data_IF_569026434460
#
_entry.id   IF_569026434460
#
_cell.length_a   1.000
_cell.length_b   1.000
_cell.length_c   1.000
_cell.angle_alpha   90.00
_cell.angle_beta   90.00
_cell.angle_gamma   90.00
#
_symmetry.space_group_name_H-M   'P 1'
#
loop_
_entity.id
_entity.type
_entity.pdbx_description
1 polymer ?
#
# COMPACT_ATOMS: atom_id res chain seq x y z
N UNK A 1 20.11 -14.43 66.87
CA UNK A 1 19.39 -13.55 66.77
C UNK A 1 17.59 -12.93 66.52
N UNK A 2 16.63 -12.72 67.56
CA UNK A 2 15.48 -12.76 66.53
C UNK A 2 15.12 -10.82 66.16
N UNK A 3 15.27 -10.86 65.03
CA UNK A 3 14.82 -9.72 64.51
C UNK A 3 13.61 -9.18 65.18
N UNK A 4 13.21 -8.30 65.93
CA UNK A 4 11.94 -7.58 66.54
C UNK A 4 11.47 -7.35 65.14
N UNK A 5 10.89 -7.33 64.54
CA UNK A 5 9.36 -6.94 63.82
C UNK A 5 8.35 -6.30 64.56
N UNK A 6 8.76 -4.85 65.10
CA UNK A 6 8.02 -4.23 65.56
C UNK A 6 7.17 -3.81 64.85
N UNK A 7 5.52 -4.69 65.29
CA UNK A 7 4.27 -3.81 63.94
C UNK A 7 4.12 -2.19 64.24
N UNK A 8 4.42 -2.16 62.87
CA UNK A 8 3.77 -0.49 62.68
C UNK A 8 2.50 -0.51 62.26
N UNK A 9 1.81 0.68 62.99
CA UNK A 9 0.64 0.95 62.82
C UNK A 9 0.37 0.48 61.68
N UNK A 10 -0.91 0.54 61.25
CA UNK A 10 -1.42 0.34 59.71
C UNK A 10 -2.21 1.47 60.38
N UNK A 11 -1.68 2.66 59.55
CA UNK A 11 -2.09 3.86 59.04
C UNK A 11 -3.02 4.12 57.65
N UNK A 12 -4.52 3.91 58.26
CA UNK A 12 -5.54 3.92 57.19
C UNK A 12 -5.56 4.90 56.24
N UNK A 13 -5.18 6.11 56.48
CA UNK A 13 -4.64 6.99 55.65
C UNK A 13 -3.38 6.81 54.19
N UNK A 14 -2.74 5.96 54.71
CA UNK A 14 -1.60 5.93 53.99
C UNK A 14 -2.27 5.61 52.16
N UNK A 15 -1.69 5.84 51.18
CA UNK A 15 -2.31 5.92 50.26
C UNK A 15 -1.42 4.64 49.14
N UNK A 16 -2.20 3.82 48.63
CA UNK A 16 -1.91 2.77 48.27
C UNK A 16 -0.94 3.13 47.19
N UNK A 17 0.14 1.27 46.63
CA UNK A 17 0.81 2.10 45.71
C UNK A 17 -0.04 1.43 44.57
N UNK A 18 -0.11 1.79 43.15
CA UNK A 18 -0.97 1.59 42.41
C UNK A 18 0.23 0.73 41.39
N UNK A 19 -0.18 -0.60 41.38
CA UNK A 19 1.02 -1.62 40.61
C UNK A 19 0.41 -1.55 39.27
N UNK A 20 1.12 -1.26 38.15
CA UNK A 20 0.73 -1.35 36.71
C UNK A 20 0.81 -2.61 35.64
N UNK A 21 1.98 -3.19 36.11
CA UNK A 21 2.70 -4.39 35.80
C UNK A 21 3.52 -5.35 36.81
N UNK A 22 3.21 -6.59 36.57
CA UNK A 22 4.03 -7.54 37.69
C UNK A 22 5.54 -7.38 37.96
N UNK A 23 5.58 -6.99 36.59
CA UNK A 23 7.01 -6.73 37.42
C UNK A 23 7.38 -5.19 38.48
N UNK A 24 6.62 -4.39 38.53
CA UNK A 24 6.56 -3.37 39.77
C UNK A 24 6.47 -4.06 40.83
N UNK A 25 5.79 -5.10 41.06
CA UNK A 25 5.72 -5.59 42.35
C UNK A 25 7.15 -6.33 42.95
N UNK A 26 8.01 -6.74 42.35
CA UNK A 26 9.46 -6.58 42.97
C UNK A 26 10.12 -6.03 43.24
N UNK A 27 9.87 -4.50 42.40
CA UNK A 27 10.76 -3.15 42.68
C UNK A 27 10.20 -2.31 43.93
N UNK A 28 9.03 -2.47 43.80
CA UNK A 28 8.60 -1.67 44.96
C UNK A 28 8.41 -2.41 46.53
N UNK A 29 9.13 -3.82 46.67
CA UNK A 29 9.57 -4.27 47.86
C UNK A 29 11.15 -3.71 48.40
N UNK A 30 11.80 -3.31 47.16
CA UNK A 30 13.03 -2.66 47.50
C UNK A 30 13.03 -1.20 47.99
N UNK A 31 12.72 -0.59 47.56
CA UNK A 31 12.44 1.00 48.07
C UNK A 31 11.87 1.09 49.52
N UNK A 32 11.16 0.32 49.79
CA UNK A 32 10.71 0.15 51.42
C UNK A 32 11.73 -0.49 52.05
N UNK A 33 12.50 -1.30 52.07
CA UNK A 33 13.66 -1.73 52.79
C UNK A 33 14.19 -0.47 53.59
N UNK A 34 14.48 -0.92 55.21
CA UNK A 34 15.08 0.25 56.12
C UNK A 34 16.14 0.81 55.87
N UNK A 35 16.64 1.96 54.83
CA UNK A 35 17.69 2.91 55.11
C UNK A 35 18.24 2.70 56.49
N UNK A 36 19.69 2.17 57.18
CA UNK A 36 20.28 1.93 58.23
C UNK A 36 21.14 3.13 58.39
N UNK A 37 20.88 4.08 59.62
CA UNK A 37 21.92 5.47 59.88
C UNK A 37 22.69 6.20 58.95
N UNK A 38 22.46 7.26 58.92
CA UNK A 38 23.66 8.24 59.34
C UNK A 38 23.59 9.38 58.90
N UNK A 39 23.42 10.37 59.45
CA UNK A 39 24.28 11.76 59.22
C UNK A 39 23.19 12.82 58.17
N UNK A 40 21.81 13.72 59.23
CA UNK A 40 21.29 14.74 58.59
C UNK A 40 23.16 16.03 58.91
N UNK A 41 23.16 16.66 57.61
CA UNK A 41 23.49 18.38 58.08
C UNK A 41 21.63 18.98 57.87
N UNK A 42 21.36 19.77 59.05
CA UNK A 42 20.75 20.71 58.94
C UNK A 42 21.27 21.97 59.06
N UNK A 43 20.89 22.75 57.91
CA UNK A 43 20.95 24.58 57.76
C UNK A 43 19.30 24.70 57.65
N UNK A 44 19.22 25.65 58.63
CA UNK A 44 18.46 26.37 58.87
C UNK A 44 18.28 27.68 58.37
N UNK A 45 17.64 28.12 57.09
CA UNK A 45 17.58 29.27 56.12
C UNK A 45 16.24 29.41 56.68
N UNK A 46 15.39 30.64 57.59
CA UNK A 46 13.91 31.13 57.54
C UNK A 46 13.64 31.78 56.57
N UNK A 47 12.79 31.54 55.42
CA UNK A 47 12.02 31.88 54.59
C UNK A 47 10.92 32.24 54.88
N UNK A 48 10.04 33.36 54.41
CA UNK A 48 9.14 33.77 54.89
C UNK A 48 7.49 32.86 54.80
N UNK A 49 6.58 32.69 55.02
CA UNK A 49 5.36 31.88 54.88
C UNK A 49 4.99 31.78 53.60
N UNK A 50 5.65 30.63 52.70
CA UNK A 50 5.34 30.34 51.90
C UNK A 50 3.67 30.30 51.68
N UNK A 51 3.02 31.24 50.97
CA UNK A 51 1.72 30.93 50.60
C UNK A 51 1.08 30.06 49.85
N UNK A 52 0.48 28.92 50.29
CA UNK A 52 -0.08 27.34 49.98
C UNK A 52 -1.04 27.80 48.74
N UNK A 53 -0.20 27.86 47.68
CA UNK A 53 -1.13 27.83 46.46
C UNK A 53 -1.52 26.20 46.51
N UNK A 54 -2.80 25.96 46.16
CA UNK A 54 -3.18 24.70 46.28
C UNK A 54 -2.50 23.99 45.20
N UNK A 55 -1.29 23.18 44.77
CA UNK A 55 -0.82 22.55 43.95
C UNK A 55 -1.77 21.68 43.55
N UNK A 56 -2.03 22.29 41.79
CA UNK A 56 -3.20 21.95 40.69
C UNK A 56 -2.54 19.87 40.50
N UNK A 57 -4.06 19.58 40.97
CA UNK A 57 -3.65 18.26 40.76
C UNK A 57 -3.41 17.83 38.98
N UNK A 58 -1.97 17.31 39.34
CA UNK A 58 -1.51 17.37 37.94
C UNK A 58 -2.50 15.87 37.68
N UNK A 59 -3.37 16.28 36.87
CA UNK A 59 -4.36 14.99 35.89
C UNK A 59 -3.27 14.08 35.50
N UNK A 60 -3.03 12.70 35.83
CA UNK A 60 -2.55 12.03 35.50
C UNK A 60 -3.02 11.90 33.93
N UNK A 61 -1.96 11.66 32.78
CA UNK A 61 -2.05 11.16 31.58
C UNK A 61 -2.03 9.99 31.12
N UNK A 62 -3.14 8.91 31.02
CA UNK A 62 -2.49 8.04 31.02
C UNK A 62 -2.04 7.29 29.53
N UNK A 63 -0.68 6.80 29.83
CA UNK A 63 -0.13 6.20 28.91
C UNK A 63 -0.26 4.82 28.11
N UNK A 64 -0.52 4.54 26.93
CA UNK A 64 -1.04 3.09 26.07
C UNK A 64 0.24 2.48 26.83
N UNK A 65 -0.45 1.30 26.50
CA UNK A 65 0.41 -0.11 26.60
C UNK A 65 1.17 -0.63 25.17
N UNK A 66 2.72 -0.76 25.55
CA UNK A 66 3.07 -1.34 24.03
C UNK A 66 3.00 -2.90 24.18
N UNK A 67 2.09 -3.33 23.14
CA UNK A 67 2.37 -5.15 22.52
C UNK A 67 3.24 -5.36 21.70
N UNK A 68 3.86 -6.20 22.06
CA UNK A 68 4.53 -6.41 21.24
C UNK A 68 4.56 -7.53 19.87
N UNK A 69 4.35 -8.00 18.67
CA UNK A 69 4.38 -8.44 18.22
C UNK A 69 4.70 -9.68 17.55
N UNK A 70 4.69 -10.63 17.56
CA UNK A 70 5.25 -12.40 17.67
C UNK A 70 5.39 -12.24 15.84
N UNK A 71 4.78 -12.00 14.74
CA UNK A 71 4.73 -11.94 13.24
C UNK A 71 5.51 -10.62 13.27
N UNK A 72 6.39 -10.03 13.98
CA UNK A 72 6.43 -9.10 12.90
C UNK A 72 7.99 -8.86 12.03
N UNK A 73 8.77 -10.20 13.07
CA UNK A 73 10.01 -10.42 11.55
C UNK A 73 9.51 -10.76 10.70
N UNK A 74 8.86 -12.17 10.27
CA UNK A 74 8.22 -12.74 9.58
C UNK A 74 7.53 -11.91 8.20
N UNK A 75 6.75 -10.96 8.88
CA UNK A 75 5.55 -10.22 7.91
C UNK A 75 6.34 -8.93 7.80
N UNK A 76 7.63 -8.27 8.26
CA UNK A 76 8.16 -6.92 8.01
C UNK A 76 9.80 -7.63 7.62
N UNK A 77 9.96 -7.89 6.61
CA UNK A 77 11.57 -8.11 6.49
C UNK A 77 12.32 -6.97 6.11
N UNK A 78 13.52 -6.77 6.40
CA UNK A 78 13.58 -5.62 6.69
C UNK A 78 15.28 -5.38 4.90
N UNK A 79 14.24 -5.39 3.76
CA UNK A 79 15.04 -5.31 2.50
C UNK A 79 14.57 -3.88 2.30
N UNK A 80 14.89 -2.48 2.43
CA UNK A 80 15.27 -1.47 2.30
C UNK A 80 16.62 -1.18 2.43
N UNK A 81 16.96 -0.85 1.64
CA UNK A 81 18.61 -0.26 1.39
C UNK A 81 18.77 1.19 1.67
N UNK A 82 19.28 1.65 2.58
CA UNK A 82 19.05 3.25 3.08
C UNK A 82 20.11 3.79 1.47
N UNK A 83 19.40 4.94 0.70
CA UNK A 83 20.51 5.55 -0.24
C UNK A 83 21.32 6.32 0.07
N UNK A 84 22.30 6.78 -0.09
CA UNK A 84 23.24 7.61 0.27
C UNK A 84 22.98 9.43 0.49
N UNK A 85 21.32 9.18 -0.64
CA UNK A 85 20.91 10.69 -0.50
C UNK A 85 19.22 10.62 0.26
N UNK A 86 19.14 11.97 0.71
CA UNK A 86 17.41 11.87 0.75
C UNK A 86 16.54 11.64 0.18
N UNK A 87 15.38 10.95 0.59
CA UNK A 87 14.32 10.00 -0.35
C UNK A 87 13.98 11.24 -0.87
N UNK A 88 13.44 10.88 -2.10
CA UNK A 88 12.88 12.21 -2.76
C UNK A 88 11.61 11.13 -3.31
N UNK A 89 10.95 11.22 -2.08
CA UNK A 89 9.43 10.68 -2.49
C UNK A 89 8.70 11.14 -3.98
N UNK A 90 8.70 10.57 -4.70
CA UNK A 90 7.81 11.03 -5.89
C UNK A 90 6.75 10.36 -6.25
N UNK A 91 5.26 10.60 -5.26
CA UNK A 91 4.10 10.19 -5.74
C UNK A 91 3.06 11.00 -4.63
N UNK A 92 2.39 11.68 -5.39
CA UNK A 92 0.85 11.99 -4.49
C UNK A 92 0.45 10.19 -4.52
N UNK A 93 -1.30 10.82 -4.19
CA UNK A 93 -2.27 9.78 -3.94
C UNK A 93 -2.09 9.34 -5.41
N UNK A 94 -2.28 7.96 -5.58
CA UNK A 94 -2.20 6.86 -6.64
C UNK A 94 -1.26 6.59 -7.55
N UNK A 95 -0.06 6.72 -7.48
CA UNK A 95 1.07 6.28 -8.25
C UNK A 95 1.07 4.99 -7.92
N UNK A 96 0.51 4.06 -8.16
CA UNK A 96 0.26 2.68 -8.54
C UNK A 96 1.30 2.03 -9.70
N UNK A 97 2.25 0.72 -9.20
CA UNK A 97 2.46 -0.11 -10.39
C UNK A 97 1.40 -0.64 -11.29
N UNK A 98 1.45 -0.65 -12.52
CA UNK A 98 0.43 -1.41 -13.54
C UNK A 98 0.32 -3.18 -12.56
N UNK A 99 1.23 -3.51 -12.09
CA UNK A 99 0.89 -4.84 -11.14
C UNK A 99 0.47 -4.46 -9.98
N UNK A 100 0.31 -3.51 -9.17
CA UNK A 100 -0.47 -3.10 -7.72
C UNK A 100 -1.88 -3.73 -7.93
N UNK A 101 -2.13 -4.48 -6.99
CA UNK A 101 -3.61 -5.02 -7.07
C UNK A 101 -4.05 -4.52 -5.42
N UNK A 102 -4.83 -4.01 -5.55
CA UNK A 102 -5.61 -3.17 -4.42
C UNK A 102 -6.73 -4.04 -3.20
N UNK A 103 -6.99 -5.28 -4.16
CA UNK A 103 -7.65 -6.16 -3.43
C UNK A 103 -6.80 -7.17 -2.72
N UNK A 104 -7.22 -7.03 -1.55
CA UNK A 104 -6.49 -8.45 -0.77
C UNK A 104 -7.58 -9.57 0.15
N UNK A 105 -7.23 -10.68 -0.32
CA UNK A 105 -8.33 -12.18 0.27
C UNK A 105 -8.44 -11.93 1.12
N UNK A 106 -10.11 -12.11 2.04
CA UNK A 106 -10.41 -12.66 3.55
C UNK A 106 -10.55 -13.76 3.94
N UNK A 107 -11.17 -14.08 5.17
CA UNK A 107 -11.39 -15.55 5.57
C UNK A 107 -12.20 -16.38 4.41
N UNK A 108 -13.22 -15.48 3.73
CA UNK A 108 -13.98 -16.39 3.05
C UNK A 108 -13.66 -16.18 1.68
N UNK A 109 -12.71 -15.73 1.22
CA UNK A 109 -11.98 -15.94 0.03
C UNK A 109 -10.90 -16.86 0.09
N UNK A 110 -10.45 -16.88 1.23
CA UNK A 110 -9.24 -17.98 1.54
C UNK A 110 -9.72 -19.64 1.60
N UNK A 111 -10.69 -19.32 2.20
CA UNK A 111 -11.64 -20.75 2.31
C UNK A 111 -12.05 -20.82 1.00
N UNK A 112 -12.99 -20.15 -0.22
CA UNK A 112 -13.32 -20.80 -1.09
C UNK A 112 -12.32 -20.97 -1.97
N UNK A 113 -10.75 -20.45 -1.93
CA UNK A 113 -9.83 -20.35 -2.49
C UNK A 113 -9.17 -22.16 -2.28
N UNK A 114 -9.38 -22.02 -1.06
CA UNK A 114 -8.53 -23.96 -0.42
C UNK A 114 -10.12 -24.89 -1.03
N UNK A 115 -10.99 -24.25 -1.28
CA UNK A 115 -11.56 -25.44 -1.46
C UNK A 115 -11.82 -26.15 -2.89
N UNK A 116 -11.14 -25.13 -3.66
CA UNK A 116 -11.10 -24.85 -5.20
C UNK A 116 -10.12 -25.44 -5.60
N UNK A 117 -9.09 -24.85 -4.76
CA UNK A 117 -7.49 -25.91 -5.06
C UNK A 117 -7.64 -27.16 -4.51
N UNK A 118 -8.39 -28.04 -3.83
CA UNK A 118 -8.43 -28.86 -3.05
C UNK A 118 -9.14 -30.09 -4.54
N UNK A 119 -9.84 -29.32 -5.55
CA UNK A 119 -10.45 -30.24 -6.32
C UNK A 119 -9.88 -30.04 -7.60
N UNK A 120 -9.42 -28.79 -7.90
CA UNK A 120 -9.12 -28.21 -9.39
C UNK A 120 -7.35 -27.75 -9.39
N UNK A 121 -6.77 -27.52 -10.45
CA UNK A 121 -5.59 -27.43 -10.34
C UNK A 121 -5.19 -26.17 -9.91
N UNK A 122 -4.32 -25.98 -8.95
CA UNK A 122 -3.89 -24.92 -7.97
C UNK A 122 -3.80 -23.63 -8.60
N UNK A 123 -4.86 -22.66 -7.62
CA UNK A 123 -4.83 -20.98 -8.47
C UNK A 123 -4.25 -20.64 -7.16
N UNK A 124 -3.00 -19.90 -7.54
CA UNK A 124 -2.70 -19.15 -6.28
C UNK A 124 -2.81 -17.64 -6.06
N UNK A 125 -2.72 -17.40 -4.80
CA UNK A 125 -3.60 -15.93 -4.52
C UNK A 125 -3.57 -14.87 -5.13
N UNK A 126 -2.36 -14.73 -5.59
CA UNK A 126 -1.94 -13.32 -6.26
C UNK A 126 -3.02 -13.52 -7.40
N UNK A 127 -3.07 -14.34 -7.87
CA UNK A 127 -3.97 -14.29 -9.41
C UNK A 127 -5.30 -14.07 -8.80
N UNK A 128 -5.60 -14.74 -7.79
CA UNK A 128 -7.13 -14.66 -7.08
C UNK A 128 -7.54 -13.17 -6.97
N UNK A 129 -6.62 -12.88 -6.08
CA UNK A 129 -6.71 -11.23 -6.06
C UNK A 129 -6.94 -10.73 -7.34
N UNK A 130 -6.05 -10.63 -8.36
CA UNK A 130 -6.29 -10.13 -9.09
C UNK A 130 -7.57 -9.86 -10.29
N UNK A 131 -8.06 -11.27 -10.13
CA UNK A 131 -8.98 -11.37 -10.75
C UNK A 131 -10.51 -10.93 -10.01
N UNK A 132 -10.70 -10.95 -9.04
CA UNK A 132 -11.47 -10.21 -7.87
C UNK A 132 -11.33 -8.76 -8.36
N UNK A 133 -10.07 -8.18 -7.98
CA UNK A 133 -10.01 -6.79 -8.23
C UNK A 133 -10.30 -6.42 -9.66
N UNK A 134 -9.79 -6.84 -10.80
CA UNK A 134 -10.55 -6.59 -12.12
C UNK A 134 -11.92 -6.31 -12.19
N UNK A 135 -12.67 -7.53 -11.56
CA UNK A 135 -14.18 -7.65 -11.48
C UNK A 135 -14.64 -6.05 -10.80
N UNK A 136 -14.21 -6.15 -9.81
CA UNK A 136 -14.43 -4.44 -8.98
C UNK A 136 -14.26 -3.64 -10.32
N UNK A 137 -12.84 -3.28 -10.95
CA UNK A 137 -13.22 -1.77 -11.35
C UNK A 137 -14.02 -2.33 -12.97
N UNK A 138 -14.06 -3.23 -13.36
CA UNK A 138 -14.83 -3.77 -14.77
C UNK A 138 -16.49 -3.14 -13.89
N UNK A 139 -17.05 -3.89 -13.11
CA UNK A 139 -18.33 -3.44 -12.67
C UNK A 139 -18.29 -2.24 -12.52
N UNK A 140 -17.88 -1.50 -11.75
CA UNK A 140 -17.74 0.04 -11.30
C UNK A 140 -17.44 0.63 -12.20
N UNK A 141 -17.02 0.44 -13.75
CA UNK A 141 -16.60 1.23 -15.35
C UNK A 141 -18.12 1.09 -15.52
N UNK A 142 -18.34 -0.23 -15.69
CA UNK A 142 -19.86 -0.74 -16.05
C UNK A 142 -21.54 0.26 -15.56
N UNK A 143 -21.56 0.36 -13.82
CA UNK A 143 -21.93 1.53 -13.35
C UNK A 143 -22.03 2.63 -13.95
N UNK A 144 -20.76 3.24 -13.99
CA UNK A 144 -20.66 4.78 -14.64
C UNK A 144 -20.53 4.81 -15.54
N UNK A 145 -20.62 3.82 -16.36
CA UNK A 145 -21.02 4.16 -18.33
C UNK A 145 -22.88 4.05 -18.27
N UNK A 146 -23.51 3.21 -17.79
CA UNK A 146 -24.83 4.15 -17.75
C UNK A 146 -25.36 4.99 -17.45
N UNK A 147 -24.48 5.78 -16.36
CA UNK A 147 -24.32 7.12 -15.53
C UNK A 147 -23.70 7.96 -16.32
N UNK A 148 -23.55 7.94 -17.08
CA UNK A 148 -22.79 8.72 -17.80
C UNK A 148 -23.66 8.97 -19.37
N UNK A 149 -24.80 8.15 -19.20
CA UNK A 149 -25.85 8.55 -20.60
C UNK A 149 -26.72 10.00 -20.52
N UNK A 150 -27.14 10.52 -21.52
CA UNK A 150 -27.80 11.65 -21.12
C UNK A 150 -29.21 11.52 -20.29
N UNK A 151 -29.69 11.80 -19.25
CA UNK A 151 -30.61 11.50 -18.22
C UNK A 151 -29.91 11.33 -16.68
N UNK A 152 -29.21 10.87 -16.37
CA UNK A 152 -28.34 10.61 -15.26
C UNK A 152 -28.31 11.71 -14.40
N UNK A 153 -28.80 11.97 -13.36
CA UNK A 153 -28.15 13.14 -12.49
C UNK A 153 -26.90 12.99 -11.89
N UNK A 154 -26.19 13.91 -11.72
CA UNK A 154 -25.12 13.64 -11.15
C UNK A 154 -24.80 13.08 -9.47
N UNK A 155 -25.72 13.50 -8.88
CA UNK A 155 -26.54 12.98 -7.51
C UNK A 155 -26.48 11.59 -7.34
N UNK A 156 -26.89 10.55 -8.34
CA UNK A 156 -27.23 9.26 -8.40
C UNK A 156 -25.57 8.59 -8.23
N UNK A 157 -24.39 9.19 -8.30
CA UNK A 157 -23.26 8.66 -8.26
C UNK A 157 -23.14 8.50 -7.01
N UNK A 158 -23.84 9.14 -6.60
CA UNK A 158 -23.45 8.86 -4.74
C UNK A 158 -24.56 7.80 -3.92
N UNK A 159 -25.37 7.56 -5.04
CA UNK A 159 -26.59 6.49 -3.92
C UNK A 159 -25.88 5.27 -3.89
N UNK A 160 -25.39 4.37 -2.80
CA UNK A 160 -25.35 3.32 -2.50
C UNK A 160 -25.86 2.32 -3.16
N UNK A 161 -27.17 2.40 -3.06
CA UNK A 161 -27.61 1.26 -4.17
C UNK A 161 -27.49 1.02 -5.53
N UNK A 162 -27.02 2.40 -6.29
CA UNK A 162 -26.39 2.31 -7.82
C UNK A 162 -25.09 1.25 -7.86
N UNK A 163 -24.23 2.09 -7.01
CA UNK A 163 -22.80 1.43 -6.82
C UNK A 163 -22.75 0.21 -6.20
N UNK A 164 -23.69 -0.28 -5.62
CA UNK A 164 -23.70 -2.13 -5.69
C UNK A 164 -24.37 -3.01 -6.32
N UNK A 165 -24.90 -2.30 -7.58
CA UNK A 165 -25.39 -3.50 -8.52
C UNK A 165 -24.15 -3.75 -9.00
N UNK A 166 -25.03 -5.19 -9.59
CA UNK A 166 -23.69 -6.29 -10.52
C UNK A 166 -24.18 -6.33 -11.77
N UNK A 167 -26.06 -6.12 -11.82
CA UNK A 167 -26.65 -6.70 -12.99
C UNK A 167 -25.61 -6.00 -14.95
N UNK A 168 -25.39 -4.92 -14.12
CA UNK A 168 -24.38 -3.88 -15.02
C UNK A 168 -23.54 -4.54 -15.77
N UNK A 169 -23.06 -5.76 -15.25
CA UNK A 169 -21.84 -6.45 -16.34
C UNK A 169 -21.85 -7.79 -15.96
N UNK A 170 -22.41 -8.02 -17.17
CA UNK A 170 -22.91 -9.65 -17.77
C UNK A 170 -22.09 -10.35 -17.68
N UNK A 171 -22.08 -11.84 -16.87
CA UNK A 171 -21.82 -13.00 -17.08
C UNK A 171 -20.49 -13.03 -18.06
N UNK A 172 -20.94 -13.03 -19.55
CA UNK A 172 -19.94 -13.35 -20.94
C UNK A 172 -18.98 -12.22 -20.78
N UNK A 173 -20.11 -11.30 -20.76
CA UNK A 173 -18.68 -9.55 -20.48
C UNK A 173 -17.42 -9.70 -19.51
N UNK A 174 -17.80 -10.58 -18.56
CA UNK A 174 -16.64 -10.38 -17.18
C UNK A 174 -15.85 -11.32 -17.39
N UNK A 175 -16.53 -13.10 -17.99
CA UNK A 175 -15.58 -13.78 -18.50
C UNK A 175 -14.42 -13.16 -19.57
N UNK A 176 -15.32 -12.85 -20.96
CA UNK A 176 -14.20 -12.04 -21.97
C UNK A 176 -13.33 -11.33 -21.73
N UNK A 177 -13.65 -10.01 -20.91
CA UNK A 177 -12.77 -8.61 -20.25
C UNK A 177 -11.51 -9.48 -19.62
N UNK A 178 -12.24 -10.69 -18.33
CA UNK A 178 -10.70 -11.31 -17.40
C UNK A 178 -9.73 -11.89 -18.28
N UNK A 179 -10.64 -12.78 -19.25
CA UNK A 179 -9.90 -13.48 -20.12
C UNK A 179 -8.63 -12.47 -20.69
N UNK A 180 -8.90 -11.52 -21.28
CA UNK A 180 -8.07 -10.39 -21.71
C UNK A 180 -7.28 -9.86 -20.93
N UNK A 181 -7.48 -9.78 -19.58
CA UNK A 181 -6.49 -8.72 -18.49
C UNK A 181 -5.84 -9.79 -17.77
N UNK A 182 -6.20 -10.69 -17.41
CA UNK A 182 -5.44 -11.73 -16.26
C UNK A 182 -4.90 -13.10 -17.39
N UNK A 183 -6.04 -13.43 -17.88
CA UNK A 183 -5.96 -14.51 -18.78
C UNK A 183 -6.20 -15.90 -17.83
N UNK A 184 -6.46 -16.98 -18.57
CA UNK A 184 -7.53 -18.11 -17.56
C UNK A 184 -8.05 -19.05 -18.74
N UNK A 185 -8.38 -20.33 -18.44
CA UNK A 185 -9.80 -21.00 -18.56
C UNK A 185 -11.03 -20.72 -18.00
N UNK A 186 -11.55 -20.58 -19.37
CA UNK A 186 -13.13 -20.12 -19.30
C UNK A 186 -13.78 -20.57 -17.73
N UNK A 187 -13.34 -21.93 -17.53
CA UNK A 187 -14.64 -22.35 -16.99
C UNK A 187 -14.23 -21.88 -15.49
N UNK A 188 -12.99 -21.64 -15.21
CA UNK A 188 -12.07 -21.17 -14.17
C UNK A 188 -12.91 -19.90 -13.89
N UNK A 189 -12.81 -18.86 -15.18
CA UNK A 189 -13.27 -17.77 -14.76
C UNK A 189 -14.40 -17.19 -14.47
N UNK A 190 -15.33 -18.78 -15.15
CA UNK A 190 -17.13 -18.40 -14.79
C UNK A 190 -17.33 -18.51 -13.25
N UNK A 191 -16.83 -19.53 -13.17
CA UNK A 191 -16.96 -19.87 -11.63
C UNK A 191 -16.24 -18.61 -10.47
N UNK A 192 -15.61 -18.24 -10.68
CA UNK A 192 -14.78 -16.83 -9.42
C UNK A 192 -15.91 -15.59 -10.06
N UNK A 193 -16.00 -15.32 -11.64
CA UNK A 193 -17.23 -14.39 -11.81
C UNK A 193 -18.78 -14.61 -10.92
N UNK A 194 -19.17 -15.70 -10.76
CA UNK A 194 -20.32 -16.63 -9.65
C UNK A 194 -19.92 -15.97 -8.09
N UNK A 195 -19.00 -16.64 -8.14
CA UNK A 195 -18.23 -16.23 -6.42
C UNK A 195 -18.58 -14.85 -6.30
N UNK A 196 -17.92 -13.92 -7.18
CA UNK A 196 -17.72 -12.89 -6.71
C UNK A 196 -19.04 -12.00 -6.84
N UNK A 197 -20.09 -12.50 -7.69
CA UNK A 197 -21.72 -12.04 -8.07
C UNK A 197 -22.34 -12.31 -6.48
N UNK A 198 -22.41 -13.95 -5.93
CA UNK A 198 -22.92 -13.92 -4.85
C UNK A 198 -22.46 -13.29 -3.49
N UNK A 199 -20.94 -12.90 -3.45
CA UNK A 199 -20.64 -12.44 -2.24
C UNK A 199 -21.14 -10.55 -3.04
N UNK A 200 -20.72 -9.98 -4.03
CA UNK A 200 -21.48 -8.84 -4.10
C UNK A 200 -22.97 -8.99 -3.08
N UNK A 201 -23.82 -9.57 -4.04
CA UNK A 201 -25.20 -9.89 -3.67
C UNK A 201 -25.31 -9.69 -2.27
N UNK A 202 -24.62 -10.62 -1.40
CA UNK A 202 -24.91 -10.84 -0.11
C UNK A 202 -23.98 -9.16 0.96
N UNK A 203 -22.75 -8.93 0.30
CA UNK A 203 -22.56 -7.61 0.99
C UNK A 203 -23.00 -6.62 0.36
N UNK A 204 -24.05 -6.27 -0.50
CA UNK A 204 -24.74 -5.33 -1.03
C UNK A 204 -24.16 -3.79 -1.52
N UNK A 205 -22.74 -4.04 -1.30
CA UNK A 205 -22.16 -2.80 -1.23
C UNK A 205 -20.78 -3.44 -2.49
N UNK A 206 -19.58 -2.60 -2.97
CA UNK A 206 -18.50 -2.62 -3.44
C UNK A 206 -17.25 -3.38 -2.31
N UNK A 207 -16.63 -4.11 -2.81
CA UNK A 207 -16.08 -4.56 -1.94
C UNK A 207 -14.44 -3.67 -1.70
N UNK A 208 -14.34 -2.98 -2.68
CA UNK A 208 -13.38 -2.23 -2.77
C UNK A 208 -13.87 -0.37 -2.05
N UNK A 209 -13.23 -0.08 -1.00
CA UNK A 209 -13.63 0.83 -0.07
C UNK A 209 -13.59 2.18 -1.11
N UNK A 210 -12.99 2.60 -1.91
CA UNK A 210 -12.51 3.77 -2.79
C UNK A 210 -14.11 3.87 -4.07
N UNK A 211 -14.71 2.54 -3.98
CA UNK A 211 -15.27 2.49 -5.03
C UNK A 211 -17.12 2.71 -4.26
N UNK A 212 -17.08 2.23 -2.47
CA UNK A 212 -18.13 2.51 -1.79
C UNK A 212 -18.69 4.02 -2.18
N UNK A 213 -19.74 4.25 -2.06
CA UNK A 213 -20.71 5.46 -1.86
C UNK A 213 -19.83 6.30 -1.10
N UNK A 214 -19.77 7.69 -1.24
CA UNK A 214 -19.68 8.52 -0.46
C UNK A 214 -20.74 8.62 0.65
N UNK A 215 -20.36 8.95 1.88
CA UNK A 215 -21.06 8.87 3.52
C UNK A 215 -22.05 10.34 2.88
N UNK A 216 -23.48 10.42 3.38
CA UNK A 216 -24.12 11.46 3.33
C UNK A 216 -23.38 12.27 4.47
N UNK A 217 -23.74 14.06 4.03
CA UNK A 217 -22.99 15.06 4.81
C UNK A 217 -23.75 14.89 6.25
N UNK A 218 -25.46 14.87 6.07
CA UNK A 218 -26.22 14.96 7.01
C UNK A 218 -26.56 13.50 7.96
N UNK A 219 -25.73 12.75 7.74
CA UNK A 219 -26.01 11.39 8.17
C UNK A 219 -25.04 11.16 9.44
N UNK A 220 -25.78 10.74 11.21
CA UNK A 220 -25.32 11.23 12.51
C UNK A 220 -24.37 10.48 12.65
N UNK A 221 -24.26 8.77 12.32
CA UNK A 221 -23.33 8.04 12.26
C UNK A 221 -21.67 8.08 13.00
N UNK A 222 -21.14 8.15 14.35
CA UNK A 222 -19.98 8.21 14.25
C UNK A 222 -18.71 7.65 13.62
N UNK A 223 -19.32 6.44 12.91
CA UNK A 223 -17.96 5.21 12.24
C UNK A 223 -18.17 6.05 11.04
N UNK A 224 -19.24 6.74 10.36
CA UNK A 224 -18.89 7.16 8.98
C UNK A 224 -17.79 8.45 9.16
N UNK A 225 -16.89 8.65 8.12
CA UNK A 225 -16.02 9.86 7.82
C UNK A 225 -15.89 10.49 6.91
N UNK A 226 -15.00 11.30 6.85
CA UNK A 226 -14.57 12.02 5.46
C UNK A 226 -15.90 12.63 4.38
N UNK A 227 -16.98 12.93 5.14
CA UNK A 227 -18.57 12.85 4.26
C UNK A 227 -17.99 14.54 3.85
N UNK A 228 -18.30 13.86 2.05
CA UNK A 228 -18.08 15.46 1.01
C UNK A 228 -18.63 16.51 1.53
N UNK A 229 -18.50 17.43 1.98
CA UNK A 229 -19.32 19.04 2.09
C UNK A 229 -19.13 19.13 0.89
N UNK A 230 -20.26 19.48 0.16
CA UNK A 230 -20.15 20.79 -0.86
C UNK A 230 -19.79 22.43 -0.43
N UNK A 231 -18.59 22.94 -0.86
CA UNK A 231 -18.27 23.99 0.02
C UNK A 231 -19.12 25.45 -0.82
N UNK A 232 -20.80 25.06 -0.35
CA UNK A 232 -21.78 26.22 -0.44
C UNK A 232 -21.33 27.29 -0.37
N UNK A 233 -20.57 27.33 0.78
CA UNK A 233 -19.98 29.17 1.63
C UNK A 233 -19.35 29.54 1.67
N UNK A 234 -17.80 28.62 0.93
CA UNK A 234 -16.57 29.61 1.28
C UNK A 234 -16.23 30.96 -0.03
N UNK A 235 -16.54 31.72 0.92
CA UNK A 235 -15.98 32.88 -0.31
C UNK A 235 -14.96 32.71 -0.82
N UNK A 236 -14.87 32.97 -1.94
CA UNK A 236 -13.63 32.87 -2.81
C UNK A 236 -11.91 33.62 -2.50
N UNK A 237 -11.67 33.08 -1.72
CA UNK A 237 -10.56 34.50 -1.32
C UNK A 237 -9.41 34.72 -2.35
N UNK A 238 -9.71 34.24 -3.43
CA UNK A 238 -8.70 34.03 -4.26
C UNK A 238 -9.54 35.06 -5.86
N UNK A 239 -9.15 36.07 -6.12
CA UNK A 239 -9.88 36.16 -7.53
C UNK A 239 -9.77 35.41 -8.91
N UNK A 240 -10.62 34.68 -9.56
CA UNK A 240 -10.94 34.14 -10.36
C UNK A 240 -9.72 34.39 -11.28
N UNK A 241 -8.73 33.43 -11.45
CA UNK A 241 -7.47 33.42 -12.66
C UNK A 241 -8.07 32.94 -14.13
N UNK A 242 -8.58 34.45 -14.50
CA UNK A 242 -8.98 34.63 -15.91
C UNK A 242 -8.22 33.53 -16.91
N UNK A 243 -8.54 32.71 -17.81
CA UNK A 243 -8.08 32.37 -19.16
C UNK A 243 -7.65 33.40 -19.37
N UNK A 244 -6.25 33.54 -19.64
CA UNK A 244 -5.35 35.30 -19.77
C UNK A 244 -4.24 34.05 -21.16
N UNK A 245 -4.08 34.76 -22.45
CA UNK A 245 -3.38 34.15 -23.30
C UNK A 245 -2.06 33.87 -22.41
N UNK A 246 -1.38 34.96 -21.75
CA UNK A 246 -0.26 34.74 -20.87
C UNK A 246 0.13 33.28 -20.15
N UNK A 247 -1.09 33.05 -19.55
CA UNK A 247 -1.02 31.62 -18.89
C UNK A 247 -1.52 30.74 -19.99
N UNK A 248 -1.78 30.79 -20.99
CA UNK A 248 -1.84 29.42 -22.20
C UNK A 248 -0.40 29.78 -22.87
N UNK A 249 0.47 30.89 -22.70
CA UNK A 249 1.87 30.52 -23.25
C UNK A 249 2.56 30.04 -22.47
N UNK A 250 2.43 30.40 -21.17
CA UNK A 250 3.28 29.50 -20.05
C UNK A 250 2.89 28.09 -20.36
N UNK A 251 1.28 27.47 -20.11
CA UNK A 251 1.34 26.27 -20.56
C UNK A 251 1.74 25.42 -21.81
N UNK A 252 1.94 26.37 -22.90
CA UNK A 252 2.43 25.61 -23.95
C UNK A 252 4.26 25.24 -23.77
N UNK A 253 4.73 26.76 -22.98
CA UNK A 253 6.15 26.31 -22.72
C UNK A 253 6.53 25.17 -21.24
N UNK A 254 5.24 24.75 -20.25
CA UNK A 254 5.57 23.62 -19.60
C UNK A 254 4.95 22.46 -20.31
N UNK A 255 4.18 22.76 -21.28
CA UNK A 255 4.20 21.30 -22.45
C UNK A 255 5.69 21.09 -23.03
N UNK A 256 6.13 21.58 -23.83
CA UNK A 256 7.07 21.08 -24.41
C UNK A 256 8.41 20.76 -23.21
N UNK A 257 8.54 22.01 -22.27
CA UNK A 257 9.41 21.49 -21.29
C UNK A 257 9.39 19.82 -20.82
N UNK A 258 7.81 19.22 -20.90
CA UNK A 258 7.89 18.47 -19.93
C UNK A 258 7.70 17.14 -21.47
N UNK A 259 7.43 17.93 -22.90
CA UNK A 259 7.91 16.41 -23.58
C UNK A 259 9.95 16.41 -23.43
N UNK A 260 10.30 17.34 -23.69
CA UNK A 260 11.19 16.99 -23.62
C UNK A 260 12.07 16.27 -22.45
N UNK A 261 11.54 16.56 -21.34
CA UNK A 261 11.65 15.48 -19.98
C UNK A 261 11.08 14.05 -20.17
N UNK A 262 10.30 14.04 -20.86
CA UNK A 262 9.54 12.65 -21.25
C UNK A 262 11.04 11.98 -22.53
N UNK A 263 11.34 12.75 -23.07
CA UNK A 263 11.77 12.54 -24.25
C UNK A 263 13.29 11.76 -23.75
N UNK A 264 13.73 12.91 -22.56
CA UNK A 264 15.40 12.50 -22.04
C UNK A 264 14.72 11.30 -20.96
N UNK A 265 14.08 10.94 -20.45
CA UNK A 265 13.49 10.10 -19.61
C UNK A 265 13.63 9.02 -20.24
N UNK A 266 13.24 8.52 -21.81
CA UNK A 266 12.84 7.71 -22.44
C UNK A 266 14.39 7.24 -23.07
N UNK A 267 15.02 7.74 -23.59
CA UNK A 267 16.59 7.90 -24.11
C UNK A 267 17.31 7.04 -22.93
N UNK A 268 17.31 7.57 -21.23
CA UNK A 268 18.00 7.33 -20.18
C UNK A 268 17.20 5.67 -19.93
N UNK A 269 16.12 5.12 -20.03
CA UNK A 269 15.58 4.13 -20.08
C UNK A 269 16.05 2.75 -21.40
N UNK A 270 16.39 3.68 -22.71
CA UNK A 270 16.73 3.12 -23.58
C UNK A 270 18.01 2.45 -23.32
N UNK A 271 19.05 3.19 -22.59
CA UNK A 271 20.35 2.95 -22.08
C UNK A 271 20.77 2.08 -21.52
N UNK A 272 19.95 2.40 -20.16
CA UNK A 272 19.91 1.06 -19.29
C UNK A 272 19.33 0.01 -19.35
N UNK A 273 18.37 -0.08 -20.00
CA UNK A 273 17.57 -1.40 -20.81
C UNK A 273 18.99 -2.32 -21.80
N UNK A 274 19.66 -1.05 -22.73
CA UNK A 274 20.90 -1.79 -23.34
C UNK A 274 22.11 -2.54 -22.72
N UNK A 275 21.73 -1.24 -21.63
CA UNK A 275 23.53 -1.71 -20.39
C UNK A 275 23.09 -3.16 -19.84
N UNK A 276 21.66 -3.29 -19.15
CA UNK A 276 21.82 -4.59 -18.84
C UNK A 276 21.22 -5.79 -20.00
N UNK A 277 21.05 -5.69 -21.03
CA UNK A 277 21.20 -6.81 -22.12
C UNK A 277 22.44 -7.08 -22.72
N UNK A 278 23.37 -6.18 -22.28
CA UNK A 278 24.71 -6.28 -22.97
C UNK A 278 25.22 -6.99 -21.86
N UNK A 279 24.79 -6.86 -20.36
CA UNK A 279 25.88 -7.54 -19.11
C UNK A 279 25.27 -9.03 -19.36
N UNK A 280 23.80 -8.99 -19.61
CA UNK A 280 22.74 -10.00 -20.22
C UNK A 280 23.53 -11.24 -20.66
N UNK A 281 23.97 -11.22 -21.94
CA UNK A 281 24.66 -11.73 -23.21
C UNK A 281 26.10 -11.73 -22.56
N UNK A 282 26.98 -11.50 -21.84
CA UNK A 282 28.15 -11.67 -21.52
C UNK A 282 28.14 -12.71 -20.43
N UNK A 283 27.11 -12.78 -19.50
CA UNK A 283 26.91 -13.61 -18.68
C UNK A 283 26.24 -14.85 -19.12
N UNK A 284 25.29 -15.09 -20.09
CA UNK A 284 25.07 -16.33 -20.90
C UNK A 284 26.17 -16.80 -21.68
N UNK A 285 26.95 -15.89 -22.57
CA UNK A 285 28.40 -16.33 -22.80
C UNK A 285 29.51 -16.94 -22.16
N UNK A 286 29.36 -16.43 -21.01
CA UNK A 286 30.22 -17.09 -19.95
C UNK A 286 29.75 -18.56 -19.22
N UNK A 287 27.99 -18.52 -19.12
CA UNK A 287 27.78 -19.69 -19.10
C UNK A 287 27.98 -20.61 -20.11
N UNK A 288 27.95 -20.37 -21.55
CA UNK A 288 28.13 -21.19 -22.33
C UNK A 288 29.20 -22.41 -22.72
N UNK A 289 30.36 -20.91 -22.44
CA UNK A 289 31.65 -20.99 -22.48
C UNK A 289 32.10 -22.27 -21.43
N UNK A 290 31.73 -22.18 -20.04
CA UNK A 290 31.44 -22.97 -18.74
C UNK A 290 31.13 -24.00 -19.12
N UNK A 291 29.91 -24.16 -20.05
CA UNK A 291 29.46 -25.31 -20.35
C UNK A 291 29.87 -26.25 -21.25
N UNK A 292 30.32 -25.57 -22.17
CA UNK A 292 31.12 -26.08 -23.42
C UNK A 292 32.41 -27.12 -22.67
N UNK A 293 33.18 -26.01 -21.83
CA UNK A 293 34.26 -26.92 -21.20
C UNK A 293 34.06 -28.46 -20.14
N UNK A 294 32.99 -27.97 -19.74
CA UNK A 294 32.64 -29.15 -18.57
C UNK A 294 32.35 -30.25 -19.20
N UNK A 295 31.08 -30.11 -19.98
CA UNK A 295 30.10 -31.53 -20.54
C UNK A 295 30.93 -32.13 -21.54
N UNK A 296 29.96 -33.16 -21.72
CA UNK A 296 30.92 -34.02 -23.18
C UNK A 296 30.84 -33.77 -24.11
N UNK A 297 31.07 -33.65 -24.96
CA UNK A 297 31.53 -33.67 -26.33
C UNK A 297 30.11 -33.47 -27.23
N UNK A 298 29.55 -35.08 -26.84
CA UNK A 298 27.80 -34.98 -27.73
C UNK A 298 27.02 -34.11 -27.17
N UNK A 299 26.85 -33.34 -25.87
CA UNK A 299 26.03 -32.15 -25.37
C UNK A 299 25.91 -31.03 -26.12
N UNK A 300 27.02 -30.62 -26.62
CA UNK A 300 27.34 -29.34 -27.85
C UNK A 300 26.50 -29.02 -28.41
N UNK A 301 25.65 -29.85 -29.64
CA UNK A 301 25.35 -29.15 -29.89
C UNK A 301 23.60 -28.52 -29.24
N UNK A 302 23.43 -29.08 -28.62
CA UNK A 302 22.49 -28.78 -27.57
C UNK A 302 22.88 -27.54 -26.86
N UNK A 303 23.58 -27.67 -25.99
CA UNK A 303 24.54 -26.18 -25.76
C UNK A 303 24.08 -24.96 -26.88
N UNK A 304 25.16 -25.27 -28.34
CA UNK A 304 24.64 -24.33 -29.20
C UNK A 304 23.60 -23.45 -29.23
N UNK A 305 22.30 -24.95 -29.25
CA UNK A 305 21.04 -24.80 -29.75
C UNK A 305 20.84 -23.64 -28.32
N UNK A 306 20.76 -23.85 -27.36
CA UNK A 306 20.22 -23.01 -26.09
C UNK A 306 21.25 -22.03 -26.72
N UNK A 307 22.01 -22.04 -26.63
CA UNK A 307 22.96 -20.24 -26.50
C UNK A 307 22.27 -19.49 -27.61
N UNK A 308 21.85 -20.26 -28.85
CA UNK A 308 21.41 -19.17 -30.20
C UNK A 308 20.24 -18.89 -29.37
N UNK A 309 19.16 -19.57 -29.20
CA UNK A 309 18.02 -19.25 -28.77
C UNK A 309 18.44 -18.41 -27.54
N UNK A 310 19.09 -18.53 -26.32
CA UNK A 310 19.23 -17.09 -25.74
C UNK A 310 19.46 -15.57 -26.32
N UNK A 311 20.40 -15.95 -27.08
CA UNK A 311 20.95 -14.47 -28.00
C UNK A 311 19.69 -14.05 -28.97
N UNK A 312 19.06 -15.22 -29.75
CA UNK A 312 17.84 -14.60 -30.48
C UNK A 312 17.01 -13.55 -29.75
N UNK A 313 16.20 -14.18 -28.36
CA UNK A 313 15.68 -13.42 -27.23
C UNK A 313 16.40 -12.20 -27.06
N UNK A 314 17.29 -12.33 -26.40
CA UNK A 314 18.26 -11.01 -26.67
C UNK A 314 18.07 -9.74 -27.44
N UNK A 315 18.62 -10.72 -28.85
CA UNK A 315 18.43 -9.65 -30.11
C UNK A 315 16.92 -9.02 -30.44
N UNK A 316 15.91 -9.90 -30.33
CA UNK A 316 14.47 -9.24 -30.16
C UNK A 316 14.17 -8.61 -29.47
N UNK A 317 15.03 -8.34 -27.84
CA UNK A 317 14.44 -7.63 -27.12
C UNK A 317 15.60 -6.01 -27.06
N UNK A 318 16.02 -6.11 -27.82
CA UNK A 318 16.98 -5.09 -28.53
C UNK A 318 16.22 -4.21 -29.70
N UNK A 319 16.10 -5.30 -30.73
CA UNK A 319 15.22 -4.71 -31.73
C UNK A 319 14.02 -3.67 -31.69
N UNK A 320 13.23 -3.92 -30.61
CA UNK A 320 11.88 -3.07 -30.08
C UNK A 320 11.95 -2.55 -29.93
N UNK A 321 13.23 -1.87 -28.73
CA UNK A 321 14.17 -0.74 -28.35
C UNK A 321 14.75 0.22 -29.45
N UNK A 322 15.30 -0.55 -30.42
CA UNK A 322 16.46 0.51 -31.19
C UNK A 322 15.05 0.86 -32.71
N UNK A 323 14.23 0.40 -32.52
CA UNK A 323 12.73 1.19 -33.70
C UNK A 323 12.76 1.58 -32.94
N UNK A 324 12.46 1.97 -31.42
CA UNK A 324 11.57 3.12 -31.12
C UNK A 324 12.21 4.30 -30.65
N UNK A 325 13.48 3.78 -30.63
CA UNK A 325 14.81 4.90 -30.77
C UNK A 325 15.45 5.40 -32.36
N UNK A 326 14.96 5.01 -33.07
CA UNK A 326 14.93 5.41 -34.59
C UNK A 326 13.92 6.26 -34.98
N UNK A 327 12.98 6.00 -34.47
CA UNK A 327 11.41 6.42 -34.39
C UNK A 327 11.39 8.17 -34.37
N UNK A 328 12.34 8.18 -32.93
CA UNK A 328 12.07 8.98 -32.64
C UNK A 328 13.88 10.39 -33.06
N UNK A 329 14.80 9.39 -33.31
CA UNK A 329 15.52 10.53 -34.02
C UNK A 329 15.11 11.14 -35.59
N UNK A 330 14.48 9.96 -36.32
CA UNK A 330 13.79 10.00 -37.68
C UNK A 330 12.81 11.21 -37.43
N UNK A 331 11.79 11.50 -36.39
CA UNK A 331 11.07 12.45 -36.15
C UNK A 331 11.40 13.78 -35.54
N UNK A 332 12.58 13.62 -35.21
CA UNK A 332 13.32 15.07 -34.47
C UNK A 332 13.96 15.72 -35.70
N UNK A 333 14.39 15.10 -37.01
CA UNK A 333 14.55 15.57 -38.30
C UNK A 333 13.60 16.79 -38.87
N UNK A 334 11.98 15.86 -38.55
CA UNK A 334 11.06 16.73 -39.27
C UNK A 334 10.47 17.56 -38.98
N UNK A 335 10.55 17.79 -37.60
CA UNK A 335 9.41 18.45 -36.71
C UNK A 335 10.19 19.88 -36.93
#
# INVERSE_FOLDING_TARGET
>A
MRLSMRPRPVEPTRQLTIIRDDAEIESADVENAPAADGHIKQEVSQAPPAVYKPKKEVKEIPVPEVRQVTRYQREYLPLFNIPDTYVRCKGGVNWCSDSYVEYDLDEEDERWLESYNANYTKLPDEKFEKLLFHLEILNSEANQRILSEPGGTTEWRLLPAAVAQTSNLPRADAVASLRHLVGGRDVLLAEIVDYWRSKREHTGKPLLRRLQAPTNPSDPNPIYVFRPREKVNRPQTRRRRENTLDCFEKLRQVRESMTKALELTELLMFRECRKRDIHRLDVDLQRYQVAKHHQPPRLHPSLENEATIRLRQSQARASVGETRLRAYLDGAVTG
#
